data_IF_435898196985
#
_entry.id   IF_435898196985
#
_cell.length_a   1.000
_cell.length_b   1.000
_cell.length_c   1.000
_cell.angle_alpha   90.00
_cell.angle_beta   90.00
_cell.angle_gamma   90.00
#
_symmetry.space_group_name_H-M   'P 1'
#
loop_
_entity.id
_entity.type
_entity.pdbx_description
1 polymer ?
#
# COMPACT_ATOMS: atom_id res chain seq x y z
N UNK A 1 25.81 6.65 -21.52
CA UNK A 1 26.19 5.07 -22.11
C UNK A 1 24.45 4.89 -22.96
N UNK A 2 24.56 3.84 -23.75
CA UNK A 2 23.57 3.16 -24.31
C UNK A 2 22.75 2.21 -23.53
N UNK A 3 22.01 2.30 -22.93
CA UNK A 3 21.24 1.01 -22.22
C UNK A 3 20.90 -0.52 -22.77
N UNK A 4 21.92 -1.09 -22.56
CA UNK A 4 21.29 -2.75 -22.93
C UNK A 4 20.17 -3.56 -22.69
N UNK A 5 19.42 -3.98 -23.85
CA UNK A 5 18.62 -4.66 -23.25
C UNK A 5 18.93 -6.26 -22.46
N UNK A 6 18.01 -6.29 -21.66
CA UNK A 6 18.28 -7.35 -20.65
C UNK A 6 17.10 -8.32 -20.56
N UNK A 7 17.43 -9.54 -20.17
CA UNK A 7 17.11 -10.66 -20.58
C UNK A 7 16.27 -10.88 -19.05
N UNK A 8 15.38 -11.65 -19.54
CA UNK A 8 14.07 -12.25 -18.77
C UNK A 8 14.86 -12.02 -16.81
N UNK A 9 15.34 -13.34 -17.01
CA UNK A 9 15.77 -12.92 -15.74
C UNK A 9 16.68 -12.23 -15.02
N UNK A 10 17.47 -11.27 -15.86
CA UNK A 10 17.94 -10.35 -15.43
C UNK A 10 16.45 -9.11 -14.91
N UNK A 11 15.79 -9.32 -15.44
CA UNK A 11 14.73 -8.04 -14.85
C UNK A 11 14.14 -9.07 -14.02
N UNK A 12 13.80 -10.07 -13.77
CA UNK A 12 13.47 -10.87 -12.64
C UNK A 12 14.36 -10.52 -11.13
N UNK A 13 15.41 -10.74 -11.55
CA UNK A 13 16.61 -10.66 -10.45
C UNK A 13 16.34 -9.12 -9.69
N UNK A 14 16.40 -8.17 -10.85
CA UNK A 14 16.49 -6.43 -10.16
C UNK A 14 15.17 -6.31 -9.55
N UNK A 15 14.04 -7.40 -10.17
CA UNK A 15 12.91 -6.68 -9.50
C UNK A 15 12.24 -7.07 -8.34
N UNK A 16 12.94 -8.16 -7.89
CA UNK A 16 12.71 -9.44 -6.89
C UNK A 16 12.52 -8.48 -5.55
N UNK A 17 13.24 -7.95 -5.18
CA UNK A 17 13.26 -7.27 -3.93
C UNK A 17 11.83 -6.68 -3.57
N UNK A 18 10.73 -6.18 -4.64
CA UNK A 18 9.39 -5.82 -4.54
C UNK A 18 9.05 -6.82 -3.95
N UNK A 19 9.14 -8.25 -3.84
CA UNK A 19 8.65 -9.23 -3.24
C UNK A 19 8.79 -8.90 -1.57
N UNK A 20 9.73 -8.68 -1.01
CA UNK A 20 10.24 -8.22 0.58
C UNK A 20 9.10 -7.27 0.39
N UNK A 21 9.03 -6.33 -0.01
CA UNK A 21 8.55 -4.92 0.21
C UNK A 21 6.78 -5.09 0.29
N UNK A 22 6.28 -6.35 -0.26
CA UNK A 22 5.32 -6.50 -0.17
C UNK A 22 4.83 -7.07 0.92
N UNK A 23 5.73 -7.63 1.28
CA UNK A 23 5.32 -8.72 2.47
C UNK A 23 5.46 -7.60 3.27
N UNK A 24 6.36 -6.67 3.45
CA UNK A 24 5.55 -5.57 5.06
C UNK A 24 4.79 -4.70 4.37
N UNK A 25 4.15 -4.24 3.16
CA UNK A 25 2.71 -3.67 3.30
C UNK A 25 1.84 -4.51 3.56
N UNK A 26 1.76 -5.98 3.06
CA UNK A 26 0.25 -7.00 3.31
C UNK A 26 -0.35 -7.56 4.52
N UNK A 27 1.37 -7.63 5.01
CA UNK A 27 1.42 -7.79 6.81
C UNK A 27 0.91 -6.77 7.08
N UNK A 28 1.64 -5.48 7.25
CA UNK A 28 0.92 -4.13 7.89
C UNK A 28 -0.65 -4.45 7.66
N UNK A 29 -0.92 -3.92 6.31
CA UNK A 29 -2.06 -3.77 5.49
C UNK A 29 -3.55 -5.08 6.29
N UNK A 30 -2.98 -6.27 6.64
CA UNK A 30 -3.97 -7.37 6.83
C UNK A 30 -4.59 -7.32 8.10
N UNK A 31 -3.15 -6.62 9.46
CA UNK A 31 -2.99 -7.15 10.67
C UNK A 31 -2.76 -6.45 11.65
N UNK A 32 -2.40 -5.12 11.26
CA UNK A 32 -1.91 -4.16 11.99
C UNK A 32 -2.94 -3.62 13.01
N UNK A 33 -4.18 -3.22 12.07
CA UNK A 33 -5.53 -2.91 13.12
C UNK A 33 -5.78 -3.68 13.76
N UNK A 34 -5.32 -5.44 13.46
CA UNK A 34 -5.91 -6.24 14.67
C UNK A 34 -4.79 -5.97 15.77
N UNK A 35 -3.55 -5.78 15.68
CA UNK A 35 -2.39 -5.80 16.59
C UNK A 35 -3.14 -4.53 16.99
N UNK A 36 -3.85 -3.32 16.95
CA UNK A 36 -4.04 -2.63 17.57
C UNK A 36 -5.17 -2.16 18.53
N UNK A 37 -5.82 -3.25 17.87
CA UNK A 37 -6.78 -3.87 18.66
C UNK A 37 -6.75 -4.83 20.14
N UNK A 38 -6.23 -5.57 19.73
CA UNK A 38 -5.43 -7.14 21.01
C UNK A 38 -4.67 -5.56 22.30
N UNK A 39 -4.06 -4.63 21.75
CA UNK A 39 -3.34 -3.91 22.53
C UNK A 39 -4.09 -2.86 22.88
N UNK A 40 -5.21 -2.82 22.99
CA UNK A 40 -6.45 -1.79 23.91
C UNK A 40 -6.73 -0.33 22.79
N UNK A 41 -6.48 -0.47 21.28
CA UNK A 41 -6.99 0.81 20.87
C UNK A 41 -8.78 -0.01 20.43
N UNK A 42 -9.51 1.59 20.76
CA UNK A 42 -10.96 2.07 20.36
C UNK A 42 -11.05 2.13 18.61
N UNK A 43 -11.78 1.31 18.25
CA UNK A 43 -11.88 1.61 16.98
C UNK A 43 -12.07 2.74 16.37
N UNK A 44 -12.64 4.16 16.92
CA UNK A 44 -12.39 5.21 16.73
C UNK A 44 -11.05 5.98 16.22
N UNK A 45 -10.06 5.14 17.57
CA UNK A 45 -8.79 5.54 17.60
C UNK A 45 -7.78 4.94 15.40
N UNK A 46 -7.82 3.93 15.79
CA UNK A 46 -7.10 2.92 14.31
C UNK A 46 -6.90 3.90 13.44
N UNK A 47 -7.53 5.01 12.55
CA UNK A 47 -7.81 5.61 11.45
C UNK A 47 -6.71 6.48 12.08
N UNK A 48 -6.60 6.97 13.33
CA UNK A 48 -5.00 7.89 13.19
C UNK A 48 -3.98 7.37 14.23
N UNK A 49 -3.91 6.19 14.56
CA UNK A 49 -3.28 5.24 14.05
C UNK A 49 -2.13 5.02 13.09
N UNK A 50 -2.82 4.92 11.86
CA UNK A 50 -2.84 4.71 10.99
C UNK A 50 -1.97 5.73 9.98
N UNK A 51 -1.95 7.10 10.46
CA UNK A 51 -1.59 8.50 9.91
C UNK A 51 0.36 7.98 9.80
N UNK A 52 1.37 7.08 9.69
CA UNK A 52 2.16 6.74 9.73
C UNK A 52 2.41 6.69 8.63
N UNK A 53 1.45 6.35 7.88
CA UNK A 53 2.06 5.80 6.57
C UNK A 53 1.58 6.72 5.48
N UNK A 54 1.13 7.69 5.30
CA UNK A 54 1.24 8.92 4.31
C UNK A 54 1.94 9.85 5.00
N UNK A 55 1.86 10.57 5.89
CA UNK A 55 3.14 10.85 6.51
C UNK A 55 4.70 10.79 6.20
N UNK A 56 5.06 9.47 6.08
CA UNK A 56 6.29 9.07 5.75
C UNK A 56 6.50 8.72 4.69
N UNK A 57 5.18 8.46 3.74
CA UNK A 57 5.59 8.66 2.44
C UNK A 57 5.47 10.23 1.67
N UNK A 58 4.78 11.04 2.18
CA UNK A 58 4.83 12.55 2.14
C UNK A 58 6.23 13.33 2.50
N UNK A 59 6.97 12.72 3.64
CA UNK A 59 8.14 13.02 3.98
C UNK A 59 9.29 12.18 3.31
N UNK A 60 9.81 11.25 3.73
CA UNK A 60 10.27 9.86 3.20
C UNK A 60 11.08 9.95 1.94
N UNK A 61 9.89 9.94 1.30
CA UNK A 61 10.25 9.78 -0.29
C UNK A 61 10.54 10.84 -1.12
N UNK A 62 10.54 12.22 -1.04
CA UNK A 62 11.48 13.16 -1.20
C UNK A 62 12.86 13.41 -1.02
N UNK A 63 12.71 12.79 0.02
CA UNK A 63 14.47 13.16 1.15
C UNK A 63 15.11 12.31 0.03
N UNK A 64 14.85 10.61 0.40
CA UNK A 64 15.69 9.50 -0.13
C UNK A 64 15.40 9.69 -1.78
N UNK A 65 14.52 10.23 -2.54
CA UNK A 65 14.98 10.12 -4.08
C UNK A 65 15.98 11.03 -4.30
N UNK A 66 16.01 12.26 -3.54
CA UNK A 66 16.67 13.38 -3.74
C UNK A 66 18.45 12.73 -3.03
N UNK A 67 18.61 12.34 -1.96
CA UNK A 67 19.03 11.35 -1.21
C UNK A 67 20.38 10.60 -2.36
N UNK A 68 19.19 9.45 -2.87
CA UNK A 68 19.64 8.46 -3.73
C UNK A 68 20.16 9.14 -5.02
N UNK A 69 19.69 10.00 -5.35
CA UNK A 69 19.51 10.97 -6.66
C UNK A 69 21.62 11.23 -7.18
N UNK A 70 21.86 11.78 -4.97
CA UNK A 70 22.98 12.38 -5.73
C UNK A 70 24.09 11.43 -4.84
N UNK A 71 24.03 10.65 -4.46
CA UNK A 71 24.69 8.95 -4.17
C UNK A 71 25.19 7.92 -4.92
N UNK A 72 26.27 7.92 -4.76
CA UNK A 72 27.37 7.40 -5.64
C UNK A 72 28.01 6.40 -4.70
N UNK A 73 28.17 5.10 -4.17
CA UNK A 73 29.45 4.28 -3.44
C UNK A 73 29.63 2.86 -3.93
N UNK A 74 31.20 3.15 -4.39
CA UNK A 74 31.82 2.64 -5.13
C UNK A 74 31.78 0.95 -5.48
N UNK A 75 31.21 0.45 -4.09
CA UNK A 75 30.82 -1.40 -4.71
C UNK A 75 28.95 -1.66 -4.47
N UNK A 76 28.64 -0.61 -3.60
CA UNK A 76 27.25 -0.63 -3.55
C UNK A 76 26.40 0.10 -5.43
N UNK A 77 27.15 0.97 -5.49
CA UNK A 77 26.36 2.12 -6.90
C UNK A 77 25.74 3.06 -5.83
N UNK A 78 24.28 3.19 -6.47
CA UNK A 78 23.67 5.01 -6.39
C UNK A 78 22.84 4.19 -5.43
N UNK A 79 21.71 3.06 -5.87
CA UNK A 79 20.53 3.16 -5.37
C UNK A 79 20.73 2.17 -4.43
N UNK A 80 21.29 0.66 -4.17
CA UNK A 80 21.22 -0.06 -3.12
C UNK A 80 21.55 0.01 -1.89
N UNK A 81 22.63 1.32 -1.56
CA UNK A 81 22.63 1.80 -0.23
C UNK A 81 21.63 1.86 0.35
N UNK A 82 20.39 2.14 0.12
CA UNK A 82 19.03 2.61 0.43
C UNK A 82 18.18 1.84 0.71
N UNK A 83 18.25 0.55 -0.16
CA UNK A 83 17.48 -0.48 -0.31
C UNK A 83 17.87 -1.38 0.84
N UNK A 84 19.13 -1.14 1.55
CA UNK A 84 20.12 -2.10 1.94
C UNK A 84 19.24 -1.42 3.48
N UNK A 85 19.34 -0.06 4.04
CA UNK A 85 19.21 0.31 5.15
C UNK A 85 17.55 0.24 5.36
N UNK A 86 16.98 0.32 4.11
CA UNK A 86 15.98 0.63 4.53
C UNK A 86 15.52 -1.12 4.41
N UNK A 87 15.92 -2.15 3.79
CA UNK A 87 15.94 -3.89 4.42
C UNK A 87 15.98 -4.15 5.83
N UNK A 88 16.93 -3.57 6.44
CA UNK A 88 17.40 -3.89 7.75
C UNK A 88 16.14 -3.16 8.56
N UNK A 89 16.17 -2.15 8.48
CA UNK A 89 14.91 -1.05 9.47
C UNK A 89 13.57 -1.93 9.13
N UNK A 90 13.12 -2.17 8.14
CA UNK A 90 11.91 -2.94 7.61
C UNK A 90 11.75 -4.18 8.61
N UNK A 91 12.85 -5.14 8.31
CA UNK A 91 13.05 -6.55 8.68
C UNK A 91 13.06 -6.10 10.48
N UNK A 92 13.47 -5.85 11.17
CA UNK A 92 13.50 -5.25 12.38
C UNK A 92 12.31 -5.02 13.05
N UNK A 93 11.96 -3.92 12.18
CA UNK A 93 10.61 -3.34 12.67
C UNK A 93 9.54 -4.61 12.62
N UNK A 94 9.12 -5.54 11.07
CA UNK A 94 8.62 -6.46 11.46
C UNK A 94 8.85 -7.21 12.46
N UNK A 95 9.74 -7.77 12.23
CA UNK A 95 10.14 -9.22 13.49
C UNK A 95 9.64 -8.24 15.20
N UNK A 96 9.79 -7.35 15.47
CA UNK A 96 9.70 -6.91 16.89
C UNK A 96 8.36 -6.02 17.37
N UNK A 97 7.65 -5.72 15.79
CA UNK A 97 5.98 -5.49 16.06
C UNK A 97 5.39 -5.72 16.74
N UNK A 98 5.21 -6.97 16.57
CA UNK A 98 4.11 -8.13 17.29
C UNK A 98 4.72 -8.15 18.82
N UNK A 99 5.67 -7.76 19.05
CA UNK A 99 5.62 -7.93 20.28
C UNK A 99 6.21 -7.05 21.27
N UNK A 100 5.24 -5.58 21.16
CA UNK A 100 4.83 -4.70 21.41
C UNK A 100 4.05 -4.75 22.77
N UNK A 101 4.81 -4.16 24.06
CA UNK A 101 3.89 -4.73 24.92
C UNK A 101 2.75 -3.18 25.44
N UNK A 102 2.97 -2.40 24.52
CA UNK A 102 1.55 -1.32 24.31
C UNK A 102 1.40 -0.79 23.35
N UNK A 103 0.20 0.10 23.05
CA UNK A 103 -0.21 0.36 22.17
C UNK A 103 0.66 1.15 21.23
N UNK A 104 1.12 2.06 21.94
CA UNK A 104 2.22 2.96 21.39
C UNK A 104 3.18 2.97 20.84
N UNK A 105 3.44 1.29 21.77
CA UNK A 105 5.27 1.25 21.07
C UNK A 105 5.16 0.25 19.90
N UNK A 106 3.76 -0.35 19.56
CA UNK A 106 3.35 -0.97 18.40
C UNK A 106 3.25 0.22 17.20
N UNK A 107 2.54 1.42 17.65
CA UNK A 107 2.70 2.10 16.93
C UNK A 107 3.46 3.29 16.42
N UNK A 108 4.83 2.82 16.98
CA UNK A 108 6.09 3.63 16.60
C UNK A 108 7.05 2.79 15.93
N UNK A 109 6.81 1.31 15.75
CA UNK A 109 7.07 0.53 15.06
C UNK A 109 6.84 0.67 13.77
N UNK A 110 5.06 0.93 13.69
CA UNK A 110 4.54 0.90 12.60
C UNK A 110 5.03 2.73 11.61
N UNK A 111 5.32 3.36 12.55
CA UNK A 111 5.83 4.62 12.09
C UNK A 111 7.65 4.07 11.14
N UNK A 112 8.24 3.44 11.55
CA UNK A 112 9.62 2.68 11.94
C UNK A 112 9.36 2.20 10.42
N UNK A 113 8.73 1.43 10.20
CA UNK A 113 8.20 0.52 9.13
C UNK A 113 7.61 1.00 8.32
N UNK A 114 7.02 1.57 7.88
CA UNK A 114 6.87 2.69 6.94
C UNK A 114 7.69 3.47 6.29
N UNK A 115 8.17 4.49 7.30
CA UNK A 115 9.48 5.17 6.63
C UNK A 115 10.73 3.96 6.47
N UNK A 116 10.93 2.90 6.39
CA UNK A 116 11.99 2.27 6.00
C UNK A 116 11.26 1.54 4.86
N UNK A 117 10.33 1.02 4.53
CA UNK A 117 9.84 0.39 3.93
C UNK A 117 9.92 1.53 2.56
N UNK A 118 9.74 3.17 2.57
CA UNK A 118 9.96 4.32 1.40
C UNK A 118 11.10 4.36 1.56
N UNK A 119 11.86 4.12 2.11
CA UNK A 119 13.33 4.35 1.98
C UNK A 119 14.20 2.94 1.45
N UNK A 120 13.35 2.32 1.06
CA UNK A 120 13.78 1.01 -0.19
C UNK A 120 12.68 1.29 -0.86
N UNK A 121 11.56 1.65 -0.75
CA UNK A 121 10.67 1.15 -2.20
C UNK A 121 10.92 2.50 -3.36
N UNK A 122 11.29 4.17 -2.83
CA UNK A 122 11.48 4.75 -4.29
C UNK A 122 12.89 5.09 -4.72
N UNK A 123 13.95 4.71 -4.35
CA UNK A 123 14.67 4.18 -5.37
C UNK A 123 14.93 2.89 -5.73
N UNK A 124 13.81 2.07 -5.49
CA UNK A 124 13.58 0.79 -6.34
C UNK A 124 12.46 1.07 -7.65
N UNK A 125 11.66 1.94 -7.30
CA UNK A 125 11.12 2.39 -8.65
C UNK A 125 12.27 3.22 -9.60
N UNK A 126 13.32 3.84 -8.77
CA UNK A 126 14.10 4.79 -9.82
C UNK A 126 15.11 3.62 -10.86
N UNK A 127 15.28 2.52 -10.25
CA UNK A 127 16.27 1.32 -10.60
C UNK A 127 15.98 0.85 -12.13
N UNK A 128 14.46 0.71 -11.86
CA UNK A 128 14.09 0.06 -13.39
C UNK A 128 13.99 1.07 -14.37
N UNK A 129 13.80 2.15 -14.28
CA UNK A 129 14.09 3.52 -15.39
C UNK A 129 15.94 3.76 -15.38
N UNK A 130 16.16 3.33 -14.18
CA UNK A 130 17.82 3.86 -14.75
C UNK A 130 18.43 2.66 -15.28
N UNK A 131 18.32 1.45 -15.33
CA UNK A 131 18.66 0.05 -15.94
C UNK A 131 17.93 -0.52 -17.27
N UNK A 132 16.73 0.18 -17.46
CA UNK A 132 15.87 -0.59 -18.73
C UNK A 132 16.35 0.32 -20.06
N UNK A 133 16.27 -0.02 -20.57
CA UNK A 133 15.95 0.91 -21.51
C UNK A 133 14.47 1.65 -22.10
N UNK A 134 13.84 2.67 -22.74
CA UNK A 134 12.78 2.92 -23.14
C UNK A 134 11.61 1.95 -23.22
N UNK A 135 11.99 1.04 -24.07
CA UNK A 135 11.38 -0.09 -25.45
C UNK A 135 11.26 -1.69 -24.35
N UNK A 136 11.86 -1.68 -22.96
CA UNK A 136 11.72 -2.47 -22.09
C UNK A 136 10.69 -1.67 -20.93
N UNK A 137 10.75 -0.19 -20.53
CA UNK A 137 10.07 -0.23 -19.39
C UNK A 137 8.62 -0.73 -19.29
N UNK A 138 8.29 -0.96 -20.45
CA UNK A 138 6.69 -1.48 -19.83
C UNK A 138 6.53 -3.29 -19.90
N UNK A 139 7.49 -3.81 -20.04
CA UNK A 139 7.84 -5.24 -19.54
C UNK A 139 8.32 -5.18 -18.24
N UNK A 140 9.09 -4.24 -17.94
CA UNK A 140 9.92 -4.34 -16.35
C UNK A 140 8.52 -4.06 -15.49
N UNK A 141 7.66 -3.48 -15.64
CA UNK A 141 6.85 -2.91 -14.70
C UNK A 141 5.60 -4.17 -14.70
N UNK A 142 5.77 -4.63 -15.83
CA UNK A 142 4.73 -6.02 -15.95
C UNK A 142 5.56 -6.84 -15.07
N UNK A 143 6.69 -7.22 -14.65
CA UNK A 143 7.20 -8.17 -14.07
C UNK A 143 7.18 -7.97 -12.46
N UNK A 144 7.54 -6.48 -12.48
CA UNK A 144 6.95 -5.55 -11.04
C UNK A 144 5.58 -6.51 -11.03
N UNK A 145 4.89 -5.93 -11.63
CA UNK A 145 3.48 -6.35 -11.14
C UNK A 145 3.15 -7.29 -10.67
N UNK A 146 3.34 -8.58 -11.41
CA UNK A 146 3.86 -9.88 -11.02
C UNK A 146 4.06 -9.86 -10.01
N UNK A 147 5.20 -9.90 -9.28
CA UNK A 147 5.73 -9.73 -8.16
C UNK A 147 5.29 -9.24 -6.89
N UNK A 148 4.68 -8.54 -7.29
CA UNK A 148 3.70 -7.54 -6.20
C UNK A 148 2.81 -7.92 -5.53
N UNK A 149 1.86 -8.60 -7.34
CA UNK A 149 0.29 -9.42 -6.20
C UNK A 149 0.70 -10.91 -5.64
N UNK A 150 1.83 -11.71 -6.41
CA UNK A 150 2.20 -12.58 -5.77
C UNK A 150 2.64 -12.49 -3.87
N UNK A 151 3.71 -11.44 -3.81
CA UNK A 151 3.91 -10.99 -2.86
C UNK A 151 3.06 -10.80 -1.65
N UNK A 152 1.94 -9.65 -2.30
CA UNK A 152 0.64 -9.19 -1.40
C UNK A 152 -0.19 -10.76 -0.92
N UNK A 153 -0.38 -11.47 -1.97
CA UNK A 153 -1.44 -12.16 -1.65
C UNK A 153 -0.61 -13.83 -0.67
N UNK A 154 0.32 -14.13 -0.92
CA UNK A 154 1.17 -14.71 -0.05
C UNK A 154 1.65 -14.39 1.61
N UNK A 155 1.65 -13.12 1.61
CA UNK A 155 1.83 -12.46 3.11
C UNK A 155 0.69 -12.49 3.83
N UNK A 156 -0.59 -11.86 2.75
CA UNK A 156 -1.86 -11.80 3.21
C UNK A 156 -2.26 -13.41 3.89
N UNK A 157 -1.66 -14.08 3.60
CA UNK A 157 -1.94 -15.55 4.11
C UNK A 157 -1.61 -16.32 4.88
N UNK A 158 0.04 -15.53 4.93
CA UNK A 158 0.85 -16.22 6.39
C UNK A 158 0.19 -16.34 7.54
N UNK A 159 -0.13 -15.53 8.37
CA UNK A 159 -0.76 -16.01 9.63
C UNK A 159 -1.77 -17.34 9.29
N UNK A 160 -2.50 -17.50 8.28
CA UNK A 160 -3.41 -18.39 7.98
C UNK A 160 -2.80 -20.23 8.14
N UNK A 161 -1.37 -19.68 7.03
CA UNK A 161 -0.78 -21.10 6.63
C UNK A 161 0.15 -21.71 7.68
N UNK A 162 0.45 -20.52 8.36
CA UNK A 162 1.54 -20.84 9.81
C UNK A 162 0.61 -21.83 11.01
N UNK A 163 -0.86 -21.09 10.65
CA UNK A 163 -1.88 -21.88 11.98
C UNK A 163 -1.96 -23.50 11.14
N UNK A 164 -1.90 -23.64 9.77
CA UNK A 164 -2.29 -25.16 8.97
C UNK A 164 -0.91 -25.89 9.73
N UNK A 165 0.13 -25.60 9.63
CA UNK A 165 1.50 -26.47 10.29
C UNK A 165 1.36 -26.47 11.57
N UNK A 166 0.28 -25.85 12.53
CA UNK A 166 0.15 -26.22 14.07
C UNK A 166 0.62 -24.85 14.95
N UNK A 167 0.91 -23.95 14.27
CA UNK A 167 1.42 -22.53 14.99
C UNK A 167 0.30 -22.51 16.02
N UNK A 168 -0.41 -21.94 17.22
CA UNK A 168 -1.26 -21.53 17.61
C UNK A 168 -1.42 -20.33 16.97
N UNK A 169 -2.95 -19.78 16.85
CA UNK A 169 -3.61 -18.77 17.13
C UNK A 169 -4.44 -18.19 17.95
N UNK A 170 -4.31 -18.70 18.84
CA UNK A 170 -5.04 -18.58 20.19
C UNK A 170 -4.39 -17.62 20.92
N UNK A 171 -4.60 -16.39 21.87
CA UNK A 171 -3.55 -15.91 22.81
C UNK A 171 -4.21 -15.35 23.74
N UNK A 172 -3.95 -15.31 24.93
CA UNK A 172 -4.12 -14.07 26.44
C UNK A 172 -4.59 -13.02 25.83
N UNK A 173 -5.56 -12.61 27.15
CA UNK A 173 -6.10 -11.19 26.94
C UNK A 173 -4.71 -10.15 26.57
N UNK A 174 -5.01 -9.38 25.88
CA UNK A 174 -4.05 -8.04 25.92
C UNK A 174 -2.72 -8.64 24.87
N UNK A 175 -2.68 -10.15 24.53
CA UNK A 175 -1.59 -10.83 23.94
C UNK A 175 -1.68 -10.52 22.40
N UNK A 176 -0.72 -10.49 21.43
CA UNK A 176 -0.49 -11.41 20.23
C UNK A 176 -0.54 -12.47 19.89
N UNK A 177 -1.44 -12.96 19.25
CA UNK A 177 -1.16 -14.69 18.81
C UNK A 177 -0.11 -14.92 18.52
N UNK A 178 0.77 -16.60 18.13
CA UNK A 178 2.10 -16.90 17.85
C UNK A 178 1.95 -16.88 16.17
N UNK A 179 0.60 -17.27 15.66
CA UNK A 179 0.46 -17.10 14.10
C UNK A 179 0.59 -15.49 13.96
N UNK A 180 0.75 -14.56 14.41
CA UNK A 180 0.82 -13.41 13.81
C UNK A 180 2.50 -13.10 14.37
N UNK A 181 2.94 -13.16 15.70
CA UNK A 181 4.35 -13.22 15.22
C UNK A 181 5.73 -14.05 14.43
N UNK A 182 4.96 -15.18 14.52
CA UNK A 182 5.65 -15.97 13.16
C UNK A 182 5.49 -15.37 11.91
N UNK A 183 4.17 -14.95 11.40
CA UNK A 183 4.03 -14.29 10.27
C UNK A 183 4.90 -13.12 9.75
N UNK A 184 4.65 -12.48 10.78
CA UNK A 184 5.92 -10.98 11.22
C UNK A 184 7.32 -11.08 10.88
N UNK A 185 7.89 -12.54 11.23
CA UNK A 185 9.10 -13.12 11.38
C UNK A 185 9.96 -13.47 9.89
N UNK A 186 8.48 -14.03 9.47
CA UNK A 186 8.80 -14.63 8.38
C UNK A 186 8.82 -14.10 7.51
N UNK A 187 8.12 -12.89 7.62
CA UNK A 187 8.13 -11.61 6.44
C UNK A 187 9.46 -10.82 7.09
N UNK A 188 9.97 -10.44 7.64
CA UNK A 188 10.81 -9.32 7.47
C UNK A 188 11.80 -10.80 7.26
N UNK A 189 11.99 -11.82 7.34
CA UNK A 189 13.29 -12.49 6.68
C UNK A 189 12.90 -12.50 5.43
N UNK A 190 11.74 -12.66 4.70
CA UNK A 190 11.46 -12.50 3.02
C UNK A 190 11.97 -11.49 2.87
N UNK A 191 11.45 -10.20 3.87
CA UNK A 191 11.83 -8.92 3.36
C UNK A 191 13.36 -8.52 2.82
N UNK A 192 13.89 -8.59 4.28
CA UNK A 192 15.30 -8.94 4.17
C UNK A 192 16.72 -9.65 3.01
N UNK A 193 16.19 -11.00 2.84
CA UNK A 193 16.22 -11.90 1.94
C UNK A 193 16.25 -11.11 0.30
N UNK A 194 14.84 -11.28 0.24
CA UNK A 194 14.57 -10.86 -1.53
C UNK A 194 14.96 -9.34 -1.93
N UNK A 195 15.28 -8.35 -0.81
CA UNK A 195 16.28 -7.25 -1.14
C UNK A 195 17.84 -7.57 -1.76
N UNK A 196 17.99 -8.18 -0.29
CA UNK A 196 20.09 -8.83 -0.30
C UNK A 196 19.90 -9.45 -1.94
N UNK A 197 19.14 -10.71 -2.41
CA UNK A 197 19.32 -11.23 -3.69
C UNK A 197 19.10 -10.13 -4.93
N UNK A 198 18.50 -8.97 -4.65
CA UNK A 198 18.20 -8.33 -5.78
C UNK A 198 19.55 -7.68 -5.87
N UNK A 199 20.65 -6.91 -4.41
CA UNK A 199 21.51 -6.44 -4.16
C UNK A 199 22.98 -7.26 -5.20
N UNK A 200 22.55 -8.41 -4.48
CA UNK A 200 23.78 -9.51 -5.21
C UNK A 200 23.68 -9.59 -6.72
N UNK A 201 22.73 -9.69 -7.33
CA UNK A 201 22.25 -10.49 -8.51
C UNK A 201 22.45 -9.04 -9.70
N UNK A 202 21.58 -8.00 -8.67
CA UNK A 202 21.69 -6.43 -10.35
C UNK A 202 23.23 -5.78 -10.04
N UNK A 203 23.84 -5.22 -10.86
CA UNK A 203 24.41 -4.11 -11.05
C UNK A 203 24.14 -2.85 -11.75
N UNK A 204 24.49 -1.62 -10.65
CA UNK A 204 24.13 -0.52 -11.36
C UNK A 204 25.54 0.32 -12.05
N UNK A 205 25.11 0.87 -13.57
CA UNK A 205 25.58 1.76 -14.62
C UNK A 205 26.12 2.87 -13.44
N UNK A 206 27.62 2.89 -13.46
CA UNK A 206 28.51 4.27 -13.09
C UNK A 206 27.93 5.44 -13.45
N UNK A 207 28.12 6.54 -13.35
CA UNK A 207 27.71 7.98 -13.60
C UNK A 207 28.62 7.96 -15.10
N UNK A 208 27.81 8.85 -16.17
CA UNK A 208 29.29 8.69 -16.75
C UNK A 208 30.09 9.75 -17.09
N UNK A 209 30.43 10.57 -16.00
CA UNK A 209 31.13 11.39 -15.21
C UNK A 209 31.43 11.88 -14.49
N UNK A 210 31.81 10.98 -12.85
CA UNK A 210 32.49 10.79 -11.65
C UNK A 210 32.39 11.94 -11.09
N UNK A 211 33.82 12.88 -11.94
CA UNK A 211 34.00 14.07 -11.42
C UNK A 211 33.16 14.93 -11.58
N UNK A 212 32.25 14.76 -12.57
CA UNK A 212 31.50 16.08 -12.86
C UNK A 212 30.13 15.54 -11.53
N UNK A 213 29.75 14.25 -11.49
CA UNK A 213 28.82 14.27 -10.35
C UNK A 213 29.32 14.63 -9.10
N UNK A 214 30.47 14.34 -8.92
CA UNK A 214 30.57 14.59 -7.42
C UNK A 214 30.65 16.13 -7.09
N UNK A 215 31.08 16.89 -8.11
CA UNK A 215 31.04 18.42 -8.41
C UNK A 215 30.20 18.94 -8.33
N UNK A 216 28.74 18.42 -8.71
CA UNK A 216 27.64 18.37 -9.25
C UNK A 216 27.35 19.89 -7.78
N UNK A 217 26.92 21.17 -8.17
CA UNK A 217 26.47 22.30 -6.66
C UNK A 217 24.84 21.42 -6.30
N UNK A 218 25.03 21.12 -4.75
CA UNK A 218 23.53 20.75 -4.73
C UNK A 218 22.39 21.70 -4.68
N UNK A 219 21.49 21.28 -5.66
CA UNK A 219 20.56 21.99 -5.17
C UNK A 219 19.84 22.78 -4.07
N UNK A 220 19.67 24.19 -4.22
CA UNK A 220 19.11 24.58 -3.21
C UNK A 220 17.73 24.48 -2.84
N UNK A 221 17.45 23.73 -1.72
CA UNK A 221 16.09 22.98 -1.17
C UNK A 221 14.50 24.34 -1.27
N UNK A 222 15.17 25.79 -0.86
CA UNK A 222 14.39 26.50 -0.92
C UNK A 222 13.51 26.91 -2.17
N UNK A 223 15.00 26.61 -3.33
CA UNK A 223 14.52 27.00 -5.02
C UNK A 223 13.36 26.63 -5.14
N UNK A 224 13.79 25.07 -4.75
CA UNK A 224 12.89 23.86 -5.27
C UNK A 224 11.18 24.07 -4.67
N UNK A 225 10.89 24.30 -3.10
CA UNK A 225 9.79 24.47 -2.86
C UNK A 225 9.18 25.82 -3.19
N UNK A 226 9.69 27.07 -3.81
CA UNK A 226 9.61 28.29 -4.56
C UNK A 226 8.54 27.70 -5.58
N UNK A 227 9.86 27.01 -6.71
CA UNK A 227 9.34 26.66 -7.84
C UNK A 227 7.63 25.60 -7.73
N UNK A 228 8.17 24.89 -6.39
CA UNK A 228 6.87 23.63 -6.54
C UNK A 228 5.43 24.72 -6.16
N UNK A 229 5.65 25.40 -5.13
CA UNK A 229 4.20 26.16 -4.86
C UNK A 229 3.76 27.08 -6.60
N UNK A 230 4.74 27.71 -6.88
CA UNK A 230 4.48 28.29 -8.02
C UNK A 230 3.67 27.26 -9.23
N UNK A 231 4.04 26.20 -9.14
CA UNK A 231 4.01 25.52 -10.80
C UNK A 231 2.09 24.28 -9.25
N UNK A 232 2.27 24.09 -8.43
CA UNK A 232 1.19 23.87 -7.42
C UNK A 232 -0.27 24.51 -8.16
N UNK A 233 0.29 25.93 -7.74
CA UNK A 233 -1.00 26.90 -8.14
C UNK A 233 -1.12 27.01 -10.14
N UNK A 234 -0.71 26.97 -10.38
CA UNK A 234 -0.30 27.13 -12.01
C UNK A 234 -0.79 25.82 -12.79
N UNK A 235 -1.81 24.84 -11.70
CA UNK A 235 -1.78 23.83 -11.89
C UNK A 235 -2.68 23.63 -13.32
N UNK A 236 -2.35 22.51 -14.24
CA UNK A 236 -3.78 22.59 -15.29
C UNK A 236 -5.03 22.10 -14.93
N UNK A 237 -6.09 22.53 -15.90
CA UNK A 237 -7.16 22.00 -15.23
C UNK A 237 -7.51 20.35 -15.25
N UNK A 238 -6.53 19.44 -16.56
CA UNK A 238 -7.23 18.11 -16.41
C UNK A 238 -6.51 17.68 -15.24
N UNK A 239 -5.35 18.22 -14.67
CA UNK A 239 -4.04 17.20 -13.35
C UNK A 239 -5.34 17.36 -11.71
N UNK A 240 -5.98 19.40 -12.01
CA UNK A 240 -6.92 19.44 -10.78
C UNK A 240 -8.09 18.44 -10.91
N UNK A 241 -8.68 17.58 -12.44
CA UNK A 241 -9.70 16.75 -11.96
C UNK A 241 -9.08 15.43 -11.61
N UNK A 242 -7.72 15.20 -12.47
CA UNK A 242 -7.38 13.92 -11.98
C UNK A 242 -7.30 13.66 -10.37
N UNK A 243 -6.67 15.02 -9.77
CA UNK A 243 -6.39 14.75 -8.49
C UNK A 243 -7.67 15.03 -7.97
N UNK A 244 -8.88 15.28 -8.31
CA UNK A 244 -10.29 14.80 -7.45
C UNK A 244 -10.21 13.48 -7.50
N UNK A 245 -10.00 12.83 -8.90
CA UNK A 245 -10.04 11.76 -8.41
C UNK A 245 -10.10 10.65 -7.25
N UNK A 246 -8.23 11.20 -7.63
CA UNK A 246 -7.17 10.51 -6.71
C UNK A 246 -7.86 10.82 -5.24
N UNK A 247 -8.13 12.18 -5.55
CA UNK A 247 -8.66 12.20 -3.77
C UNK A 247 -9.48 11.46 -3.09
N UNK A 248 -10.49 11.36 -3.34
CA UNK A 248 -11.84 10.64 -3.65
C UNK A 248 -11.35 8.78 -3.78
N UNK A 249 -10.63 8.10 -4.19
CA UNK A 249 -10.07 7.09 -4.28
C UNK A 249 -8.86 6.34 -3.06
N UNK A 250 -8.18 7.57 -2.78
CA UNK A 250 -6.83 7.29 -1.85
C UNK A 250 -7.91 7.27 -0.35
N UNK A 251 -8.64 8.14 -0.60
CA UNK A 251 -9.60 8.22 0.71
C UNK A 251 -10.46 6.86 1.21
N UNK A 252 -10.77 6.26 0.39
CA UNK A 252 -11.38 4.64 0.46
C UNK A 252 -10.65 3.56 0.39
N UNK A 253 -9.22 3.86 0.06
CA UNK A 253 -8.65 2.63 -0.10
C UNK A 253 -7.68 2.64 1.54
N UNK A 254 -7.60 3.62 2.19
CA UNK A 254 -6.55 4.18 2.95
C UNK A 254 -8.00 3.67 4.28
N UNK A 255 -9.15 3.71 4.36
CA UNK A 255 -10.29 3.52 4.67
C UNK A 255 -10.61 2.04 5.03
N UNK A 256 -9.76 1.18 3.70
CA UNK A 256 -9.87 -0.08 3.51
C UNK A 256 -9.32 -0.46 4.57
N UNK A 257 -7.83 0.05 4.11
CA UNK A 257 -6.26 -0.81 5.14
C UNK A 257 -6.47 -0.11 6.78
N UNK A 258 -7.20 0.84 7.15
CA UNK A 258 -7.55 1.07 8.74
C UNK A 258 -8.66 -0.11 8.96
N UNK A 259 -9.41 -0.23 8.49
CA UNK A 259 -10.49 -0.27 9.38
C UNK A 259 -11.60 -1.37 8.88
N UNK A 260 -10.98 -2.60 7.54
CA UNK A 260 -11.41 -3.55 7.22
C UNK A 260 -11.39 -5.01 8.17
N UNK A 261 -10.48 -4.77 9.70
CA UNK A 261 -10.60 -5.60 10.25
C UNK A 261 -11.63 -5.17 11.23
N UNK A 262 -11.71 -4.27 11.80
CA UNK A 262 -12.78 -3.98 12.49
C UNK A 262 -14.26 -4.26 11.78
N UNK A 263 -13.93 -3.80 10.46
CA UNK A 263 -15.76 -3.92 10.03
C UNK A 263 -16.28 -5.02 9.45
N UNK A 264 -15.18 -5.85 8.95
CA UNK A 264 -15.95 -7.39 8.85
C UNK A 264 -15.85 -8.43 9.61
N UNK A 265 -14.97 -8.22 10.60
CA UNK A 265 -14.91 -9.00 11.85
C UNK A 265 -16.44 -8.82 12.27
N UNK A 266 -16.86 -8.09 13.00
CA UNK A 266 -17.78 -7.74 13.36
C UNK A 266 -19.17 -7.55 12.79
N UNK A 267 -19.47 -7.16 11.61
CA UNK A 267 -20.47 -7.60 10.38
C UNK A 267 -20.34 -8.80 9.82
N UNK A 268 -19.65 -9.27 9.30
CA UNK A 268 -19.57 -10.21 8.56
C UNK A 268 -19.64 -11.79 8.70
N UNK A 269 -18.59 -11.97 10.34
CA UNK A 269 -17.89 -12.74 10.96
C UNK A 269 -18.87 -13.19 12.23
N UNK A 270 -19.62 -11.98 12.86
CA UNK A 270 -19.86 -11.50 13.93
C UNK A 270 -19.07 -12.34 14.82
N UNK A 271 -17.94 -11.48 14.69
CA UNK A 271 -17.11 -12.11 15.61
C UNK A 271 -16.36 -10.30 16.20
N UNK A 272 -16.69 -9.51 16.89
CA UNK A 272 -16.19 -8.21 17.58
C UNK A 272 -15.19 -8.87 18.46
N UNK A 273 -14.24 -7.74 18.90
CA UNK A 273 -13.18 -8.06 19.56
C UNK A 273 -13.80 -8.02 21.10
N UNK A 274 -13.41 -9.05 21.67
CA UNK A 274 -13.90 -8.98 23.28
C UNK A 274 -12.73 -7.89 24.05
N UNK A 275 -13.66 -7.20 24.62
CA UNK A 275 -12.94 -6.24 25.62
C UNK A 275 -13.07 -6.89 27.06
N UNK A 276 -11.48 -6.75 27.33
CA UNK A 276 -11.56 -7.78 29.24
C UNK A 276 -12.66 -7.36 29.76
N UNK A 277 -12.73 -5.91 30.21
CA UNK A 277 -13.71 -5.34 30.58
C UNK A 277 -14.82 -5.66 30.61
N UNK A 278 -15.60 -6.49 29.89
CA UNK A 278 -17.02 -7.25 29.41
C UNK A 278 -17.17 -8.13 30.46
N UNK A 279 -15.65 -9.06 30.95
CA UNK A 279 -15.59 -10.22 31.66
C UNK A 279 -14.73 -9.84 33.06
N UNK A 280 -15.47 -11.29 33.61
CA UNK A 280 -14.66 -11.12 34.89
C UNK A 280 -13.83 -12.54 34.81
N UNK A 281 -13.06 -12.05 34.61
CA UNK A 281 -11.47 -13.41 34.04
C UNK A 281 -11.69 -14.01 35.26
N UNK A 282 -11.73 -13.74 36.71
CA UNK A 282 -11.22 -14.76 37.84
C UNK A 282 -12.36 -15.72 38.14
N UNK A 283 -13.80 -15.03 37.57
CA UNK A 283 -14.54 -16.49 37.18
C UNK A 283 -14.50 -17.54 36.09
N UNK A 284 -14.50 -18.61 35.88
CA UNK A 284 -13.96 -19.54 35.11
C UNK A 284 -15.16 -19.47 34.34
N UNK A 285 -16.40 -19.52 33.91
CA UNK A 285 -17.53 -19.46 33.36
C UNK A 285 -17.32 -18.57 32.54
N UNK A 286 -16.53 -17.04 32.74
CA UNK A 286 -16.36 -15.96 31.79
C UNK A 286 -15.55 -16.14 31.68
N UNK A 287 -14.12 -16.46 31.81
CA UNK A 287 -13.00 -16.55 31.56
C UNK A 287 -12.93 -17.64 29.85
N UNK A 288 -13.95 -18.73 30.36
CA UNK A 288 -14.39 -19.14 28.86
C UNK A 288 -14.98 -18.63 28.24
N UNK A 289 -15.88 -18.19 28.51
CA UNK A 289 -16.68 -16.92 27.57
C UNK A 289 -15.58 -16.50 26.91
N UNK A 290 -14.82 -15.62 27.36
CA UNK A 290 -13.96 -14.72 26.58
C UNK A 290 -13.10 -15.56 25.82
N UNK A 291 -12.61 -16.76 25.94
CA UNK A 291 -11.73 -17.29 25.44
C UNK A 291 -12.25 -17.83 24.38
N UNK A 292 -13.20 -18.22 24.22
CA UNK A 292 -14.47 -18.28 23.11
C UNK A 292 -14.63 -17.01 21.86
N UNK A 293 -15.42 -16.07 22.39
CA UNK A 293 -14.70 -15.02 21.86
C UNK A 293 -13.47 -14.74 21.23
N UNK A 294 -12.81 -14.53 21.79
CA UNK A 294 -11.29 -14.41 21.22
C UNK A 294 -10.86 -15.16 20.46
N UNK A 295 -10.85 -16.52 20.45
CA UNK A 295 -10.74 -17.51 19.17
C UNK A 295 -11.84 -17.13 18.11
N UNK A 296 -12.71 -16.76 18.37
CA UNK A 296 -13.80 -16.91 17.31
C UNK A 296 -13.47 -14.88 16.34
N UNK A 297 -13.02 -14.55 16.98
CA UNK A 297 -12.02 -12.98 16.43
C UNK A 297 -10.88 -13.19 15.91
N UNK A 298 -10.08 -14.12 16.59
CA UNK A 298 -8.58 -13.66 16.04
C UNK A 298 -8.67 -15.22 14.59
N UNK A 299 -9.56 -15.61 14.63
CA UNK A 299 -9.83 -16.86 13.14
C UNK A 299 -10.77 -15.70 12.15
N UNK A 300 -11.42 -15.11 12.36
CA UNK A 300 -12.04 -14.00 11.19
C UNK A 300 -11.08 -12.86 10.91
N UNK A 301 -10.01 -12.55 11.96
CA UNK A 301 -9.42 -11.78 11.53
C UNK A 301 -8.15 -12.10 10.73
N UNK A 302 -7.94 -13.55 10.80
CA UNK A 302 -7.11 -13.89 9.73
C UNK A 302 -7.77 -14.16 8.85
N UNK A 303 -8.99 -14.70 8.51
CA UNK A 303 -9.40 -14.99 7.43
C UNK A 303 -9.37 -13.15 6.61
N UNK A 304 -9.86 -12.47 7.29
CA UNK A 304 -9.87 -10.65 6.61
C UNK A 304 -8.62 -10.59 5.92
N UNK A 305 -7.79 -10.91 6.68
CA UNK A 305 -6.11 -10.12 6.53
C UNK A 305 -6.21 -11.48 4.84
N UNK A 306 -6.42 -12.48 4.62
CA UNK A 306 -6.81 -13.58 3.02
C UNK A 306 -7.46 -12.56 2.39
N UNK A 307 -8.76 -12.34 2.85
CA UNK A 307 -9.43 -11.81 1.67
C UNK A 307 -8.64 -10.36 1.28
N UNK A 308 -7.96 -9.72 2.34
CA UNK A 308 -7.36 -8.83 1.60
C UNK A 308 -6.10 -8.67 0.86
N UNK A 309 -5.67 -9.91 1.03
CA UNK A 309 -4.33 -10.72 -0.29
C UNK A 309 -5.49 -10.93 -1.44
N UNK A 310 -6.44 -11.16 -1.44
CA UNK A 310 -7.72 -11.38 -3.29
C UNK A 310 -7.41 -10.38 -3.57
N UNK A 311 -7.54 -8.94 -3.27
CA UNK A 311 -7.21 -7.60 -4.08
C UNK A 311 -5.89 -7.29 -5.08
N UNK A 312 -5.07 -7.78 -4.03
CA UNK A 312 -3.71 -7.56 -4.63
C UNK A 312 -3.40 -8.75 -5.69
N UNK A 313 -4.11 -9.60 -6.05
CA UNK A 313 -4.29 -10.90 -6.47
C UNK A 313 -4.79 -10.27 -7.95
N UNK A 314 -6.03 -10.16 -7.14
CA UNK A 314 -7.14 -9.32 -8.81
C UNK A 314 -6.19 -8.51 -8.94
N UNK A 315 -5.70 -7.32 -8.66
CA UNK A 315 -5.14 -6.20 -9.35
C UNK A 315 -3.97 -6.76 -10.42
N UNK A 316 -3.62 -7.66 -9.57
CA UNK A 316 -2.10 -8.66 -10.60
C UNK A 316 -2.60 -8.64 -11.81
N UNK A 317 -3.87 -9.33 -11.94
CA UNK A 317 -4.43 -10.64 -13.01
C UNK A 317 -5.01 -8.70 -13.99
N UNK A 318 -5.55 -7.71 -13.47
CA UNK A 318 -5.88 -6.99 -14.19
C UNK A 318 -5.09 -6.56 -15.01
N UNK A 319 -3.93 -6.15 -14.10
CA UNK A 319 -2.37 -5.16 -14.89
C UNK A 319 -2.40 -6.24 -16.01
N UNK A 320 -2.01 -7.40 -15.46
CA UNK A 320 -1.34 -8.31 -16.88
C UNK A 320 -2.60 -8.65 -18.16
N UNK A 321 -3.84 -8.63 -17.73
CA UNK A 321 -4.92 -8.64 -18.49
C UNK A 321 -4.91 -7.10 -19.83
N UNK A 322 -4.50 -5.54 -18.64
CA UNK A 322 -4.93 -4.71 -19.41
C UNK A 322 -3.28 -4.46 -20.49
N UNK A 323 -2.40 -5.16 -19.62
CA UNK A 323 -1.19 -4.70 -20.73
C UNK A 323 -1.03 -5.87 -21.67
N UNK A 324 -1.84 -6.99 -21.96
CA UNK A 324 -1.64 -8.05 -23.09
C UNK A 324 -3.03 -7.41 -24.28
N UNK A 325 -4.02 -6.79 -23.44
CA UNK A 325 -4.99 -6.40 -23.98
C UNK A 325 -4.77 -4.79 -25.07
N UNK A 326 -4.06 -4.18 -24.55
CA UNK A 326 -3.78 -2.96 -24.82
C UNK A 326 -2.36 -2.87 -25.95
N UNK A 327 -2.00 -3.80 -25.61
CA UNK A 327 -0.87 -4.22 -26.58
C UNK A 327 -1.46 -4.61 -28.25
N UNK A 328 -2.51 -4.92 -27.62
CA UNK A 328 -3.15 -4.86 -29.34
C UNK A 328 -4.33 -4.07 -30.13
N UNK A 329 -5.21 -3.18 -29.14
CA UNK A 329 -6.03 -2.33 -29.18
C UNK A 329 -5.90 -1.20 -28.02
N UNK A 330 -6.61 0.01 -28.72
CA UNK A 330 -6.53 1.40 -27.77
C UNK A 330 -7.69 1.18 -27.05
N UNK A 331 -7.62 1.54 -25.49
CA UNK A 331 -8.65 1.91 -24.91
C UNK A 331 -8.84 3.04 -24.71
N UNK A 332 -10.02 3.72 -24.16
CA UNK A 332 -10.47 4.64 -23.42
C UNK A 332 -10.07 4.62 -22.15
N UNK A 333 -8.79 5.42 -21.88
CA UNK A 333 -8.45 5.26 -20.43
C UNK A 333 -9.28 6.00 -19.14
N UNK A 334 -10.09 6.54 -19.76
CA UNK A 334 -11.29 8.20 -19.28
C UNK A 334 -12.25 6.85 -18.73
N UNK A 335 -12.64 5.88 -19.47
CA UNK A 335 -14.20 5.14 -19.22
C UNK A 335 -13.77 3.97 -18.69
N UNK A 336 -12.00 3.22 -19.17
CA UNK A 336 -11.66 2.16 -18.25
C UNK A 336 -11.59 2.49 -16.65
N UNK A 337 -11.10 3.50 -16.66
CA UNK A 337 -10.83 3.76 -14.94
C UNK A 337 -12.50 4.08 -14.09
N UNK A 338 -12.74 5.05 -14.79
CA UNK A 338 -14.88 4.92 -14.47
C UNK A 338 -14.96 4.00 -13.94
N UNK A 339 -15.05 2.99 -15.18
CA UNK A 339 -15.98 1.37 -14.51
C UNK A 339 -15.07 0.97 -13.58
N UNK A 340 -13.85 0.66 -13.65
CA UNK A 340 -13.26 0.06 -12.47
C UNK A 340 -13.71 0.76 -11.22
N UNK A 341 -13.55 2.09 -10.97
CA UNK A 341 -13.74 2.73 -9.83
C UNK A 341 -15.06 2.49 -9.30
N UNK A 342 -15.81 2.57 -9.71
CA UNK A 342 -17.60 2.32 -9.67
C UNK A 342 -17.61 0.78 -9.68
N UNK A 343 -16.97 -0.64 -9.84
CA UNK A 343 -17.03 -1.66 -9.82
C UNK A 343 -16.95 -2.21 -8.30
N UNK A 344 -15.31 -1.52 -8.00
CA UNK A 344 -14.34 -1.41 -6.61
C UNK A 344 -15.57 -0.70 -5.97
N UNK A 345 -15.99 0.34 -5.81
CA UNK A 345 -17.36 1.16 -4.95
C UNK A 345 -18.52 -0.03 -4.87
N UNK A 346 -18.86 -0.40 -5.69
CA UNK A 346 -19.74 -1.63 -5.42
C UNK A 346 -19.12 -2.84 -4.75
N UNK A 347 -18.00 -3.01 -4.85
CA UNK A 347 -17.04 -4.05 -3.96
C UNK A 347 -17.08 -3.72 -2.86
N UNK A 348 -17.00 -2.33 -1.85
CA UNK A 348 -17.07 -2.19 -0.78
C UNK A 348 -18.35 -2.09 -0.18
N UNK A 349 -19.50 -1.74 -0.90
CA UNK A 349 -21.18 -1.57 -0.91
C UNK A 349 -20.97 -2.90 -0.51
N UNK A 350 -21.17 -4.28 -1.05
CA UNK A 350 -21.15 -5.29 -1.44
C UNK A 350 -20.92 -6.05 0.28
N UNK A 351 -19.89 -5.17 1.05
CA UNK A 351 -19.75 -5.83 2.00
C UNK A 351 -20.98 -5.30 3.42
N UNK A 352 -21.30 -4.64 3.32
CA UNK A 352 -22.88 -4.35 4.10
C UNK A 352 -23.43 -5.29 4.28
N UNK A 353 -24.36 -5.95 2.93
CA UNK A 353 -24.88 -6.91 2.63
C UNK A 353 -24.68 -8.28 3.10
N UNK A 354 -23.23 -8.55 2.51
CA UNK A 354 -22.80 -9.83 2.60
C UNK A 354 -22.75 -10.47 4.26
N UNK A 355 -23.50 -11.29 4.43
CA UNK A 355 -23.15 -12.14 5.53
C UNK A 355 -22.69 -13.69 5.41
N UNK A 356 -22.84 -13.88 4.64
CA UNK A 356 -21.75 -14.92 4.41
C UNK A 356 -20.58 -14.75 3.74
N UNK A 357 -19.44 -15.16 5.08
CA UNK A 357 -17.99 -14.70 4.58
C UNK A 357 -17.31 -15.44 2.91
N UNK A 358 -17.59 -16.36 2.38
CA UNK A 358 -17.29 -16.84 1.21
C UNK A 358 -17.67 -15.39 0.32
N UNK A 359 -19.00 -14.88 0.37
CA UNK A 359 -18.87 -13.71 -0.74
C UNK A 359 -17.99 -12.07 -0.51
N UNK A 360 -16.69 -12.50 0.37
CA UNK A 360 -15.99 -11.75 0.66
C UNK A 360 -15.11 -11.66 -1.22
N UNK A 361 -14.54 -13.09 -1.27
CA UNK A 361 -14.10 -12.83 -2.60
C UNK A 361 -14.18 -12.09 -3.59
N UNK A 362 -16.46 -11.84 -4.17
CA UNK A 362 -16.31 -11.10 -5.17
C UNK A 362 -15.88 -9.70 -4.64
N UNK A 363 -16.24 -9.19 -3.31
CA UNK A 363 -15.89 -7.75 -3.40
C UNK A 363 -14.47 -7.28 -3.16
N UNK A 364 -13.69 -8.10 -2.59
CA UNK A 364 -11.96 -7.94 -2.79
C UNK A 364 -11.32 -7.93 -4.04
N UNK A 365 -12.36 -9.07 -5.25
CA UNK A 365 -12.25 -8.70 -6.20
C UNK A 365 -12.20 -7.76 -7.18
N UNK A 366 -13.37 -7.15 -7.03
CA UNK A 366 -14.00 -6.27 -7.90
C UNK A 366 -13.29 -4.95 -6.80
N UNK A 367 -12.59 -4.81 -5.74
CA UNK A 367 -12.05 -3.44 -5.07
C UNK A 367 -10.18 -4.09 -6.32
N UNK A 368 -9.74 -5.02 -6.29
CA UNK A 368 -8.51 -5.25 -6.61
C UNK A 368 -8.27 -4.47 -7.94
N UNK A 369 -9.56 -4.31 -8.96
CA UNK A 369 -9.81 -4.07 -10.22
C UNK A 369 -9.78 -2.87 -10.01
N UNK A 370 -10.35 -1.96 -8.98
CA UNK A 370 -10.21 -0.81 -8.68
C UNK A 370 -8.78 -0.45 -8.58
N UNK A 371 -7.98 -0.87 -7.71
CA UNK A 371 -6.75 -1.04 -7.57
C UNK A 371 -5.72 -0.69 -8.68
N UNK A 372 -5.88 -2.09 -9.47
CA UNK A 372 -4.95 -1.67 -10.30
C UNK A 372 -4.97 -0.60 -11.59
N UNK A 373 -6.35 -0.13 -11.70
CA UNK A 373 -6.66 0.92 -12.22
C UNK A 373 -6.17 2.35 -11.66
N UNK A 374 -6.22 2.37 -10.44
CA UNK A 374 -5.87 3.30 -9.46
C UNK A 374 -4.20 3.98 -9.57
N UNK A 375 -3.71 2.70 -9.88
CA UNK A 375 -2.08 2.32 -10.45
C UNK A 375 -1.65 3.27 -11.55
N UNK A 376 -2.49 2.44 -12.56
CA UNK A 376 -2.19 2.35 -13.58
C UNK A 376 -2.79 4.09 -14.53
N UNK A 377 -4.18 3.83 -14.64
CA UNK A 377 -4.49 4.82 -15.34
C UNK A 377 -4.75 6.30 -14.99
N UNK A 378 -4.61 6.88 -14.12
CA UNK A 378 -4.47 8.50 -13.84
C UNK A 378 -3.04 8.95 -14.29
N UNK A 379 -2.15 8.44 -14.02
CA UNK A 379 -1.15 8.21 -14.22
C UNK A 379 -0.48 8.18 -15.86
N UNK A 380 -1.17 7.44 -16.36
CA UNK A 380 -1.12 7.26 -17.75
C UNK A 380 -1.91 8.31 -19.02
N UNK A 381 -3.24 9.02 -18.04
CA UNK A 381 -3.89 10.26 -18.56
C UNK A 381 -3.16 11.89 -18.06
N UNK A 382 -2.33 11.75 -16.86
CA UNK A 382 -1.28 12.67 -16.10
C UNK A 382 0.05 12.85 -17.53
N UNK A 383 0.41 11.86 -17.97
CA UNK A 383 1.62 11.90 -18.88
C UNK A 383 1.14 12.28 -19.86
N UNK A 384 -0.09 11.84 -20.45
CA UNK A 384 -0.32 13.10 -21.84
C UNK A 384 -1.19 14.12 -21.97
N UNK A 385 -0.97 14.65 -20.26
CA UNK A 385 -1.50 16.19 -20.29
C UNK A 385 -0.10 17.17 -19.89
N UNK A 386 0.90 16.74 -19.41
CA UNK A 386 1.81 17.62 -19.18
C UNK A 386 3.43 17.49 -20.20
N UNK A 387 3.64 18.69 -19.77
CA UNK A 387 4.90 18.92 -20.47
C UNK A 387 6.14 17.55 -19.53
N UNK A 388 6.80 16.93 -20.56
CA UNK A 388 7.95 16.20 -20.10
C UNK A 388 9.17 16.82 -19.39
N UNK A 389 9.40 18.18 -19.52
CA UNK A 389 10.11 19.01 -18.66
C UNK A 389 10.03 19.20 -17.50
N UNK A 390 8.70 19.29 -17.39
CA UNK A 390 7.50 19.43 -15.55
C UNK A 390 7.50 18.47 -14.98
N UNK A 391 7.54 17.24 -15.62
CA UNK A 391 6.96 15.59 -15.27
C UNK A 391 7.95 15.58 -13.85
N UNK A 392 8.55 15.66 -13.35
CA UNK A 392 9.06 15.33 -11.90
C UNK A 392 8.29 16.28 -11.03
N UNK A 393 8.17 17.25 -11.38
CA UNK A 393 7.62 18.31 -10.05
C UNK A 393 6.05 18.31 -10.24
N UNK A 394 5.33 17.75 -11.65
CA UNK A 394 3.67 16.93 -11.70
C UNK A 394 3.75 16.27 -11.17
N UNK A 395 4.31 14.95 -11.15
CA UNK A 395 4.23 13.82 -10.28
C UNK A 395 4.35 13.95 -8.48
N UNK A 396 5.29 14.82 -7.93
CA UNK A 396 5.14 15.64 -7.20
C UNK A 396 3.75 16.32 -6.53
N UNK A 397 4.00 17.31 -7.41
CA UNK A 397 2.13 17.72 -6.76
C UNK A 397 1.08 16.62 -6.74
N UNK A 398 1.02 15.91 -8.44
CA UNK A 398 0.13 14.59 -7.98
C UNK A 398 0.06 13.84 -7.00
N UNK A 399 1.11 13.76 -6.23
CA UNK A 399 1.29 12.67 -5.18
C UNK A 399 0.82 13.26 -3.86
N UNK A 400 0.49 14.52 -3.47
CA UNK A 400 -0.24 15.96 -2.53
C UNK A 400 -1.85 14.83 -2.47
N UNK A 401 -2.45 14.67 -3.91
CA UNK A 401 -3.94 14.32 -4.04
C UNK A 401 -3.85 12.71 -3.58
N UNK A 402 -2.70 12.08 -3.06
CA UNK A 402 -2.69 10.99 -3.02
C UNK A 402 -2.63 11.13 -1.14
N UNK A 403 -1.97 11.53 -0.26
CA UNK A 403 -1.21 12.05 0.39
C UNK A 403 -2.54 12.50 1.51
N UNK A 404 -3.11 13.28 0.91
CA UNK A 404 -3.67 14.44 1.55
C UNK A 404 -5.02 13.54 2.05
N UNK A 405 -5.91 13.11 1.30
CA UNK A 405 -6.81 12.18 1.58
C UNK A 405 -6.90 11.16 2.57
N UNK A 406 -5.71 10.76 3.11
CA UNK A 406 -5.33 9.69 3.74
C UNK A 406 -5.19 10.42 5.06
N UNK A 407 -4.50 11.78 5.27
CA UNK A 407 -4.44 12.14 6.17
C UNK A 407 -6.06 12.74 6.91
N UNK A 408 -7.05 13.47 5.92
CA UNK A 408 -8.09 14.12 5.99
C UNK A 408 -8.96 12.34 7.05
N UNK A 409 -9.04 11.50 6.39
CA UNK A 409 -9.37 10.15 6.65
C UNK A 409 -9.01 9.97 8.40
N UNK A 410 -7.60 9.95 8.40
CA UNK A 410 -7.00 9.20 9.24
C UNK A 410 -7.55 10.35 10.69
N UNK A 411 -7.45 11.29 10.47
CA UNK A 411 -7.61 12.67 11.55
C UNK A 411 -8.98 13.07 11.78
N UNK A 412 -10.06 12.25 11.59
CA UNK A 412 -10.80 12.28 11.98
C UNK A 412 -12.41 12.17 10.30
N UNK A 413 -12.31 11.54 9.49
CA UNK A 413 -12.76 11.87 8.49
C UNK A 413 -13.97 10.52 8.06
N UNK A 414 -12.79 9.90 8.71
CA UNK A 414 -13.83 8.50 8.70
C UNK A 414 -14.78 8.50 9.84
N UNK A 415 -13.86 8.51 10.84
CA UNK A 415 -15.14 8.57 12.25
C UNK A 415 -16.30 9.38 11.93
N UNK A 416 -16.21 10.49 11.56
CA UNK A 416 -17.49 11.51 11.19
C UNK A 416 -18.04 11.33 10.09
N UNK A 417 -17.79 10.61 8.98
CA UNK A 417 -18.45 10.52 7.90
C UNK A 417 -19.42 8.76 7.87
N UNK A 418 -18.40 8.16 9.02
CA UNK A 418 -19.13 6.93 9.53
C UNK A 418 -20.70 7.36 10.14
N UNK A 419 -20.13 8.48 11.14
CA UNK A 419 -21.22 8.34 12.36
C UNK A 419 -22.10 9.47 11.73
N UNK A 420 -22.60 9.69 10.85
CA UNK A 420 -23.63 9.79 9.91
C UNK A 420 -24.34 8.46 9.27
N UNK A 421 -23.95 7.52 9.52
CA UNK A 421 -24.78 6.25 9.52
C UNK A 421 -24.74 5.36 10.40
N UNK A 422 -23.97 5.51 11.65
CA UNK A 422 -24.19 5.10 13.06
C UNK A 422 -22.75 4.58 13.49
N UNK A 423 -22.73 3.78 14.40
CA UNK A 423 -21.24 3.52 15.33
C UNK A 423 -21.06 1.99 15.00
N UNK A 424 -21.77 1.22 13.81
CA UNK A 424 -21.16 0.26 13.59
C UNK A 424 -19.70 0.26 12.92
N UNK A 425 -18.42 -0.69 12.79
CA UNK A 425 -17.89 -0.63 11.84
C UNK A 425 -17.68 -0.66 10.21
N UNK A 426 -18.56 -1.07 10.04
CA UNK A 426 -18.84 -1.53 8.51
C UNK A 426 -19.60 -0.23 7.56
N UNK A 427 -20.01 0.97 7.97
CA UNK A 427 -20.17 2.16 7.69
C UNK A 427 -19.27 3.05 6.87
N UNK A 428 -17.56 2.02 7.69
CA UNK A 428 -16.13 3.11 7.01
C UNK A 428 -16.45 2.51 5.68
N UNK A 429 -16.95 1.38 5.15
CA UNK A 429 -16.61 0.44 3.95
C UNK A 429 -17.85 1.07 3.12
N UNK A 430 -19.14 1.35 3.84
CA UNK A 430 -20.09 2.14 2.96
C UNK A 430 -19.37 3.42 2.36
N UNK A 431 -18.67 4.16 3.31
CA UNK A 431 -18.37 5.34 3.16
C UNK A 431 -17.34 5.66 1.91
N UNK A 432 -15.86 4.31 1.94
CA UNK A 432 -15.61 3.59 1.29
C UNK A 432 -15.62 3.58 -0.42
N UNK A 433 -16.92 2.77 -0.16
CA UNK A 433 -17.66 2.79 -1.34
C UNK A 433 -18.46 3.76 -2.14
N UNK A 434 -18.93 4.69 -1.41
CA UNK A 434 -19.79 6.15 -2.17
C UNK A 434 -18.16 6.77 -2.36
N UNK A 435 -17.31 6.86 -1.91
CA UNK A 435 -16.18 7.93 -1.83
C UNK A 435 -15.64 7.02 -3.42
N UNK A 436 -15.27 5.74 -3.65
CA UNK A 436 -15.01 5.64 -4.74
C UNK A 436 -16.14 5.28 -5.96
N UNK A 437 -17.33 5.50 -5.76
CA UNK A 437 -18.13 5.44 -7.05
C UNK A 437 -18.25 6.49 -7.40
N UNK A 438 -18.41 7.56 -6.73
CA UNK A 438 -18.06 8.70 -6.64
C UNK A 438 -16.79 9.73 -7.42
N UNK A 439 -15.54 9.19 -7.08
CA UNK A 439 -14.47 9.28 -7.98
C UNK A 439 -14.65 8.39 -9.44
N UNK A 440 -15.36 7.43 -9.92
CA UNK A 440 -15.23 7.32 -10.84
C UNK A 440 -16.45 7.75 -11.10
N UNK A 441 -17.80 8.52 -11.28
CA UNK A 441 -18.62 9.54 -11.50
C UNK A 441 -17.62 11.14 -12.02
N UNK A 442 -16.75 11.33 -11.09
CA UNK A 442 -15.99 12.45 -11.55
C UNK A 442 -14.97 12.44 -12.71
N UNK A 443 -15.22 10.70 -13.35
CA UNK A 443 -14.15 10.55 -14.74
C UNK A 443 -14.92 11.39 -15.52
N UNK A 444 -16.25 11.86 -15.90
CA UNK A 444 -16.87 12.43 -16.50
C UNK A 444 -16.68 14.40 -17.46
N UNK A 445 -15.52 14.29 -15.72
CA UNK A 445 -14.82 15.80 -16.39
C UNK A 445 -13.98 15.83 -16.98
N UNK A 446 -13.50 14.77 -17.31
CA UNK A 446 -12.37 14.74 -18.03
C UNK A 446 -12.44 14.86 -19.34
N UNK A 447 -11.58 15.36 -20.07
CA UNK A 447 -11.92 15.66 -21.04
C UNK A 447 -10.25 15.18 -22.24
N UNK A 448 -11.56 13.80 -23.08
CA UNK A 448 -10.41 12.82 -23.43
C UNK A 448 -9.82 13.64 -24.74
N UNK A 449 -9.82 14.53 -25.11
CA UNK A 449 -9.75 15.30 -26.42
C UNK A 449 -8.21 15.58 -26.38
N UNK A 450 -8.34 16.38 -24.74
CA UNK A 450 -6.21 16.85 -24.41
C UNK A 450 -5.75 15.86 -23.50
N UNK A 451 -6.25 14.49 -23.69
CA UNK A 451 -5.23 13.50 -23.27
C UNK A 451 -4.32 13.13 -24.65
N UNK A 452 -4.44 13.45 -25.87
CA UNK A 452 -4.44 12.69 -27.02
C UNK A 452 -3.30 13.48 -27.70
N UNK A 453 -2.83 15.17 -26.75
CA UNK A 453 -1.69 15.61 -26.96
C UNK A 453 -0.32 14.67 -27.02
#
# INVERSE_FOLDING_TARGET
MKKLNLRFWQIWNMSFGFLGIQFGFALQGGFMSRIFQTLGADKSEIPMLWIAAPLTGLVVQPIIGYLSDNTWHSKLGRRKPYFLIGAILSSLALFFMPYSSSLWIAAGFLWILDASINISMEPFRALVADKLPEKQHTYGFVIQTLIIGIGTWVASNLPWFVTQIGVSNKALPGEIPMSIKVAFAIGGVVFLSAIMYTIVTTSEYPPDDLEAFKAKKKRNFTAGFQDFLRQFLSMPSTMKKLGLIQFFSWFAFFTMWSMANPAITEHVFDAPFPLETNYDLNNAEQAKLFDVANAKFQTASNSTGSFMGIYGLSSMVFALFLTFYTSRRTISRKYTHMVYLVLGGIGFLLMYVIKEPAYLTLSFTLIGFAWGSILSMPYAMLSGAVDEKKMGVTMGIFNMFIVIPQIIAATGGINYLSSLFGEAPIYAMVIAGLSLVLAGGLNFLIDEQKLKG
#
